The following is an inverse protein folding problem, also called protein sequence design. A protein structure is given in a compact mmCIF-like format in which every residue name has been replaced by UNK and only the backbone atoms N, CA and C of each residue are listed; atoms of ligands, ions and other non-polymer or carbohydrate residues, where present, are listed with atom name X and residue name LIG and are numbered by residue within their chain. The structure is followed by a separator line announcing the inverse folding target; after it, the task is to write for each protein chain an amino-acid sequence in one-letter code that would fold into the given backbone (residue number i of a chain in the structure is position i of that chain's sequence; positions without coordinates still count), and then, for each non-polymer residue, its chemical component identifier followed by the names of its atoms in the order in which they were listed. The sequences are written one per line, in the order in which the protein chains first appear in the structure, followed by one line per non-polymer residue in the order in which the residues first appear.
data_IF_737819966190
#
_entry.id   IF_737819966190
#
_cell.length_a   1.000
_cell.length_b   1.000
_cell.length_c   1.000
_cell.angle_alpha   90.00
_cell.angle_beta   90.00
_cell.angle_gamma   90.00
#
_symmetry.space_group_name_H-M   'P 1'
#
loop_
_entity.id
_entity.type
_entity.pdbx_description
1 polymer ?
#
# COMPACT_ATOMS: atom_id res chain seq x y z
N UNK A 1 15.58 -0.86 -16.25
CA UNK A 1 14.31 -0.74 -15.89
C UNK A 1 14.64 0.92 -15.24
N UNK A 2 14.16 2.07 -16.48
CA UNK A 2 14.61 3.10 -16.48
C UNK A 2 13.50 4.02 -15.48
N UNK A 3 14.59 4.75 -14.36
CA UNK A 3 14.54 5.76 -13.13
C UNK A 3 14.25 7.10 -13.91
N UNK A 4 12.72 7.18 -14.48
CA UNK A 4 12.26 8.79 -14.38
C UNK A 4 12.07 9.13 -13.49
N UNK A 5 13.16 10.40 -13.37
CA UNK A 5 12.72 11.62 -11.72
C UNK A 5 11.69 12.43 -12.20
N UNK A 6 10.90 12.02 -11.26
CA UNK A 6 9.14 12.87 -11.16
C UNK A 6 9.67 14.84 -10.74
N UNK A 7 8.93 15.67 -11.24
CA UNK A 7 9.14 17.25 -10.33
C UNK A 7 8.91 16.29 -9.08
N UNK A 8 9.20 17.58 -8.50
CA UNK A 8 8.52 18.00 -6.27
C UNK A 8 7.47 17.67 -6.42
N UNK A 9 6.81 17.11 -5.81
CA UNK A 9 4.96 17.54 -5.39
C UNK A 9 4.05 15.94 -6.48
N UNK A 10 4.69 15.69 -7.70
CA UNK A 10 3.84 14.93 -8.31
C UNK A 10 4.24 13.45 -8.15
N UNK A 11 3.26 12.76 -7.71
CA UNK A 11 2.93 10.93 -7.38
C UNK A 11 4.04 10.44 -8.41
N UNK A 12 4.76 9.42 -8.42
CA UNK A 12 5.68 8.86 -9.23
C UNK A 12 4.77 7.22 -9.47
N UNK A 13 3.94 6.14 -9.98
CA UNK A 13 3.49 4.90 -9.77
C UNK A 13 4.88 3.99 -10.46
N UNK A 14 5.35 2.92 -9.93
CA UNK A 14 5.97 2.24 -10.46
C UNK A 14 5.05 0.58 -9.75
N UNK A 15 5.53 -0.05 -11.10
CA UNK A 15 4.61 -1.50 -10.66
C UNK A 15 6.05 -2.36 -10.96
N UNK A 16 6.19 -3.24 -10.07
CA UNK A 16 6.76 -4.65 -10.10
C UNK A 16 6.73 -5.41 -10.90
N UNK A 17 7.51 -6.78 -11.17
CA UNK A 17 7.36 -7.60 -11.70
C UNK A 17 6.42 -8.90 -11.25
N UNK A 18 6.36 -8.67 -9.98
CA UNK A 18 5.10 -9.37 -9.27
C UNK A 18 3.70 -8.92 -9.19
N UNK A 19 3.62 -7.39 -10.40
CA UNK A 19 2.17 -7.07 -9.87
C UNK A 19 2.21 -6.16 -8.84
N UNK A 20 3.15 -5.87 -7.93
CA UNK A 20 2.48 -4.79 -6.84
C UNK A 20 2.74 -3.20 -7.36
N UNK A 21 2.28 -2.57 -7.09
CA UNK A 21 2.08 -0.80 -7.69
C UNK A 21 2.58 -0.20 -6.12
N UNK A 22 3.35 0.17 -6.43
CA UNK A 22 3.91 1.78 -5.13
C UNK A 22 3.85 2.54 -5.88
N UNK A 23 3.24 3.71 -5.16
CA UNK A 23 3.38 4.99 -5.61
C UNK A 23 3.80 6.04 -4.66
N UNK A 24 4.53 6.81 -4.94
CA UNK A 24 5.75 7.20 -4.06
C UNK A 24 5.74 8.91 -4.17
N UNK A 25 5.59 10.02 -3.50
CA UNK A 25 5.80 11.36 -3.56
C UNK A 25 6.91 11.70 -2.66
N UNK A 26 7.75 12.56 -3.27
CA UNK A 26 8.89 12.97 -2.47
C UNK A 26 8.45 14.73 -2.38
N UNK A 27 8.90 14.84 -0.93
CA UNK A 27 8.28 15.99 -0.23
C UNK A 27 9.65 16.41 0.08
N UNK A 28 9.58 17.78 -0.33
CA UNK A 28 11.33 18.84 0.38
C UNK A 28 11.08 19.24 1.46
N UNK A 29 12.36 19.29 2.60
CA UNK A 29 12.31 19.75 3.79
C UNK A 29 11.76 19.01 4.49
N UNK A 30 10.90 17.83 4.76
CA UNK A 30 10.73 16.71 5.37
C UNK A 30 11.48 16.02 6.05
N UNK A 31 11.57 15.68 7.55
CA UNK A 31 12.46 14.62 8.25
C UNK A 31 11.24 13.66 8.10
N UNK A 32 10.81 13.45 8.28
CA UNK A 32 9.38 11.79 8.05
C UNK A 32 9.00 11.19 7.19
N UNK A 33 9.07 10.31 6.84
CA UNK A 33 8.29 9.62 5.54
C UNK A 33 6.49 8.96 6.38
N UNK A 34 6.01 9.08 5.29
CA UNK A 34 4.45 7.96 5.62
C UNK A 34 4.46 7.13 4.83
N UNK A 35 4.03 5.90 4.92
CA UNK A 35 4.23 4.42 4.48
C UNK A 35 2.75 3.87 4.72
N UNK A 36 1.62 3.50 3.91
CA UNK A 36 0.67 2.72 3.81
C UNK A 36 0.17 1.89 3.05
N UNK A 37 0.05 0.65 3.12
CA UNK A 37 -0.27 -0.76 2.52
C UNK A 37 -1.84 -0.81 2.13
N UNK A 38 -2.27 -1.00 0.95
CA UNK A 38 -3.86 -1.31 1.00
C UNK A 38 -3.97 -2.72 -0.27
N UNK A 39 -4.71 -3.24 0.47
CA UNK A 39 -4.97 -4.89 0.24
C UNK A 39 -6.66 -4.30 -0.29
N UNK A 40 -6.80 -4.82 -1.88
CA UNK A 40 -8.26 -5.01 -2.20
C UNK A 40 -8.98 -6.05 -1.78
N UNK A 41 -8.88 -6.25 -0.20
CA UNK A 41 -9.55 -7.69 -0.20
C UNK A 41 -10.30 -6.78 1.75
N UNK A 42 -10.84 -8.21 2.08
CA UNK A 42 -11.72 -7.30 3.35
C UNK A 42 -12.84 -8.25 3.79
N UNK A 43 -13.89 -7.63 4.95
CA UNK A 43 -14.66 -8.63 5.27
C UNK A 43 -15.67 -8.21 3.97
N UNK A 44 -16.12 -7.63 3.54
CA UNK A 44 -17.05 -7.55 2.35
C UNK A 44 -16.91 -8.66 1.35
N UNK A 45 -15.70 -8.98 1.33
CA UNK A 45 -15.03 -10.49 0.40
C UNK A 45 -15.13 -11.79 0.93
N UNK A 46 -15.56 -11.86 2.43
CA UNK A 46 -15.84 -12.81 3.47
C UNK A 46 -17.09 -13.93 3.38
N UNK A 47 -16.82 -15.44 2.90
CA UNK A 47 -17.76 -16.26 2.83
C UNK A 47 -18.63 -16.47 4.67
N UNK A 48 -19.22 -16.33 4.73
CA UNK A 48 -20.42 -16.63 5.67
C UNK A 48 -19.87 -17.56 7.10
N UNK A 49 -19.01 -18.65 6.63
CA UNK A 49 -18.63 -19.38 7.50
C UNK A 49 -17.35 -18.58 7.96
N UNK A 50 -16.27 -17.95 7.72
CA UNK A 50 -15.46 -16.91 8.33
C UNK A 50 -14.98 -15.88 8.55
N UNK A 51 -16.48 -15.24 8.66
CA UNK A 51 -17.00 -13.82 8.65
C UNK A 51 -15.95 -13.52 10.05
N UNK A 52 -15.41 -12.40 9.78
CA UNK A 52 -14.45 -11.41 11.05
C UNK A 52 -12.89 -11.70 10.85
N UNK A 53 -12.47 -13.07 9.57
CA UNK A 53 -11.40 -13.78 9.57
C UNK A 53 -10.38 -12.06 9.48
N UNK A 54 -10.78 -11.41 8.81
CA UNK A 54 -10.48 -10.07 8.08
C UNK A 54 -9.94 -9.19 9.16
N UNK A 55 -10.86 -8.81 10.02
CA UNK A 55 -10.70 -8.01 11.47
C UNK A 55 -9.18 -8.74 11.58
N UNK A 56 -9.74 -10.12 12.28
CA UNK A 56 -8.12 -10.98 13.02
C UNK A 56 -6.94 -10.99 12.36
N UNK A 57 -7.31 -10.90 11.11
CA UNK A 57 -5.62 -10.98 10.11
C UNK A 57 -5.46 -9.31 10.17
N UNK A 58 -5.90 -8.33 10.10
CA UNK A 58 -5.88 -6.76 10.60
C UNK A 58 -4.65 -6.95 11.78
N UNK A 59 -5.91 -7.43 12.75
CA UNK A 59 -4.89 -7.32 14.47
C UNK A 59 -3.90 -8.20 14.28
N UNK A 60 -4.07 -9.33 13.61
CA UNK A 60 -2.56 -10.43 14.07
C UNK A 60 -1.13 -9.95 12.96
N UNK A 61 -1.20 -8.19 12.08
CA UNK A 61 -0.38 -7.91 11.21
C UNK A 61 0.19 -7.24 12.26
N UNK A 62 -0.45 -6.56 13.41
CA UNK A 62 0.34 -5.55 14.17
C UNK A 62 0.59 -5.96 15.87
N UNK A 63 0.28 -7.48 15.73
CA UNK A 63 0.77 -7.94 16.95
C UNK A 63 2.23 -8.58 17.49
#
# INVERSE_FOLDING_TARGET
MTSQRAAPGVPRTTTLDNGLQIVTESILGVRSAAVGVWVRQGAAHEPLRILGSSHMLEHMAFK
#
